data_IF_025796273486
#
_entry.id   IF_025796273486
#
_cell.length_a   1.000
_cell.length_b   1.000
_cell.length_c   1.000
_cell.angle_alpha   90.00
_cell.angle_beta   90.00
_cell.angle_gamma   90.00
#
_symmetry.space_group_name_H-M   'P 1'
#
loop_
_entity.id
_entity.type
_entity.pdbx_description
1 polymer ?
#
# COMPACT_ATOMS: atom_id res chain seq x y z
N UNK A 1 -28.01 45.01 6.83
CA UNK A 1 -26.65 44.33 6.00
C UNK A 1 -27.88 43.48 4.77
N UNK A 2 -27.03 43.76 3.24
CA UNK A 2 -27.89 43.81 2.30
C UNK A 2 -28.30 41.95 2.05
N UNK A 3 -29.31 41.84 1.60
CA UNK A 3 -30.13 40.45 0.36
C UNK A 3 -28.55 40.05 -0.52
N UNK A 4 -29.11 38.69 -0.58
CA UNK A 4 -29.40 38.06 -1.90
C UNK A 4 -29.24 36.71 -1.87
N UNK A 5 -31.05 36.05 -2.31
CA UNK A 5 -31.26 34.66 -2.66
C UNK A 5 -30.62 34.78 -4.22
N UNK A 6 -30.48 33.46 -4.71
CA UNK A 6 -30.47 32.99 -5.95
C UNK A 6 -30.78 31.61 -6.13
N UNK A 7 -32.04 31.15 -6.75
CA UNK A 7 -32.32 29.95 -6.76
C UNK A 7 -31.70 29.78 -8.60
N UNK A 8 -31.49 28.95 -8.33
CA UNK A 8 -31.26 27.99 -10.15
C UNK A 8 -31.49 26.91 -9.89
N UNK A 9 -32.63 26.84 -10.75
CA UNK A 9 -33.60 25.32 -10.92
C UNK A 9 -32.01 24.84 -12.79
N UNK A 10 -31.76 23.76 -12.54
CA UNK A 10 -31.26 23.16 -13.99
C UNK A 10 -31.70 22.03 -14.16
N UNK A 11 -32.91 21.65 -14.40
CA UNK A 11 -33.64 20.46 -15.10
C UNK A 11 -32.70 19.95 -16.58
N UNK A 12 -31.67 19.09 -16.38
CA UNK A 12 -31.55 18.59 -17.74
C UNK A 12 -31.79 17.32 -17.85
N UNK A 13 -32.73 16.68 -18.82
CA UNK A 13 -33.24 14.99 -18.90
C UNK A 13 -32.13 15.43 -20.01
N UNK A 14 -31.51 14.21 -20.76
CA UNK A 14 -31.56 14.31 -21.76
C UNK A 14 -29.75 14.23 -22.08
N UNK A 15 -28.67 13.21 -21.36
CA UNK A 15 -27.75 12.35 -22.19
C UNK A 15 -27.95 11.30 -21.26
N UNK A 16 -28.30 10.04 -21.92
CA UNK A 16 -27.82 8.86 -21.67
C UNK A 16 -26.38 8.53 -21.94
N UNK A 17 -25.35 8.95 -21.08
CA UNK A 17 -24.09 8.70 -21.08
C UNK A 17 -24.18 6.89 -21.73
N UNK A 18 -23.74 6.83 -22.82
CA UNK A 18 -23.18 5.43 -23.20
C UNK A 18 -22.50 5.29 -21.82
N UNK A 19 -22.84 3.85 -21.23
CA UNK A 19 -21.54 3.25 -19.77
C UNK A 19 -20.42 3.43 -20.86
N UNK A 20 -19.02 4.31 -20.94
CA UNK A 20 -18.21 4.37 -21.36
C UNK A 20 -17.31 3.42 -19.81
N UNK A 21 -17.34 1.71 -20.39
CA UNK A 21 -16.65 0.66 -19.64
C UNK A 21 -15.41 1.74 -20.16
N UNK A 22 -14.82 2.31 -19.25
CA UNK A 22 -13.31 2.82 -19.64
C UNK A 22 -12.87 1.76 -19.58
N UNK A 23 -12.06 1.44 -20.77
CA UNK A 23 -11.76 -0.24 -21.32
C UNK A 23 -10.45 0.64 -20.33
N UNK A 24 -10.20 -0.30 -19.05
CA UNK A 24 -8.90 -0.43 -18.28
C UNK A 24 -7.72 -0.64 -19.17
N UNK A 25 -6.83 -0.56 -19.11
CA UNK A 25 -5.46 -0.89 -20.03
C UNK A 25 -4.78 -1.42 -19.65
N UNK A 26 -4.14 -2.51 -20.15
CA UNK A 26 -3.14 -3.34 -19.67
C UNK A 26 -1.94 -2.31 -19.52
N UNK A 27 -1.66 -1.34 -19.89
CA UNK A 27 -0.80 -0.35 -18.81
C UNK A 27 -0.99 0.16 -17.88
N UNK A 28 -2.00 0.53 -17.52
CA UNK A 28 -2.88 0.89 -16.12
C UNK A 28 -2.26 -0.56 -14.88
N UNK A 29 -2.61 -1.45 -15.67
CA UNK A 29 -2.35 -2.68 -14.95
C UNK A 29 -1.09 -2.93 -14.47
N UNK A 30 0.11 -2.87 -15.49
CA UNK A 30 1.04 -3.63 -15.60
C UNK A 30 2.02 -2.62 -14.74
N UNK A 31 1.06 -1.04 -14.60
CA UNK A 31 1.80 -0.09 -13.87
C UNK A 31 1.20 -0.33 -12.12
N UNK A 32 0.64 -0.96 -11.92
CA UNK A 32 0.11 -1.59 -10.41
C UNK A 32 1.06 -2.71 -10.35
N UNK A 33 1.33 -3.57 -11.27
CA UNK A 33 2.17 -4.73 -10.70
C UNK A 33 3.52 -4.22 -10.64
N UNK A 34 4.00 -3.31 -11.48
CA UNK A 34 5.49 -2.69 -11.03
C UNK A 34 5.54 -1.87 -10.09
N UNK A 35 4.64 -0.90 -9.57
CA UNK A 35 4.60 -0.47 -8.30
C UNK A 35 4.31 -1.27 -7.13
N UNK A 36 3.57 -2.64 -7.22
CA UNK A 36 3.55 -3.86 -6.15
C UNK A 36 5.42 -4.17 -5.87
N UNK A 37 6.19 -4.87 -7.17
CA UNK A 37 7.27 -5.41 -7.06
C UNK A 37 8.47 -4.30 -6.37
N UNK A 38 8.11 -2.86 -6.80
CA UNK A 38 9.34 -2.07 -6.05
C UNK A 38 8.96 -2.10 -4.70
N UNK A 39 7.32 -2.39 -4.27
CA UNK A 39 6.82 -1.99 -2.75
C UNK A 39 7.31 -3.41 -2.24
N UNK A 40 7.53 -4.78 -2.65
CA UNK A 40 8.29 -5.97 -1.90
C UNK A 40 9.36 -5.62 -2.13
N UNK A 41 10.33 -5.17 -3.05
CA UNK A 41 12.04 -5.14 -2.88
C UNK A 41 12.18 -3.78 -1.63
N UNK A 42 11.15 -2.73 -1.28
CA UNK A 42 11.62 -1.75 -0.14
C UNK A 42 11.19 -2.60 0.91
N UNK A 43 10.05 -3.53 1.31
CA UNK A 43 9.65 -4.38 2.23
C UNK A 43 11.24 -5.62 2.63
N UNK A 44 11.60 -5.81 1.79
CA UNK A 44 12.60 -6.74 1.81
C UNK A 44 13.81 -5.58 2.39
N UNK A 45 14.47 -4.47 1.91
CA UNK A 45 15.14 -3.67 2.61
C UNK A 45 14.71 -3.24 3.81
N UNK A 46 13.89 -3.08 4.02
CA UNK A 46 13.68 -2.43 5.51
C UNK A 46 13.55 -4.46 6.45
N UNK A 47 13.10 -5.04 5.72
CA UNK A 47 13.56 -6.28 6.96
C UNK A 47 15.19 -6.66 6.99
N UNK A 48 16.18 -6.11 5.97
CA UNK A 48 17.57 -6.43 6.35
C UNK A 48 18.00 -5.15 7.00
N UNK A 49 17.49 -3.68 7.00
CA UNK A 49 17.95 -2.91 7.95
C UNK A 49 17.04 -3.30 9.15
N UNK A 50 16.58 -3.99 9.78
CA UNK A 50 15.94 -4.08 10.71
C UNK A 50 16.63 -5.39 11.33
N UNK A 51 17.03 -6.27 10.41
CA UNK A 51 17.61 -7.68 11.08
C UNK A 51 19.11 -7.27 11.82
N UNK A 52 19.63 -6.44 10.64
CA UNK A 52 21.26 -5.82 10.83
C UNK A 52 21.77 -5.44 11.91
N UNK A 53 20.40 -4.04 12.08
CA UNK A 53 20.86 -3.44 13.36
C UNK A 53 20.65 -4.79 14.80
N UNK A 54 19.36 -5.25 14.26
CA UNK A 54 19.06 -5.79 15.96
C UNK A 54 20.41 -6.91 16.00
N UNK A 55 21.01 -7.78 15.04
CA UNK A 55 22.55 -8.61 15.20
C UNK A 55 23.40 -7.76 15.52
N UNK A 56 23.71 -6.80 15.30
CA UNK A 56 24.69 -5.46 15.70
C UNK A 56 24.64 -5.16 17.30
N UNK A 57 22.80 -5.20 17.60
CA UNK A 57 23.15 -4.80 19.40
C UNK A 57 22.95 -2.98 19.37
N UNK A 58 23.02 -2.43 17.51
CA UNK A 58 22.76 -1.11 17.87
C UNK A 58 21.48 -0.33 16.94
N UNK A 59 20.45 -1.34 18.44
CA UNK A 59 19.17 -0.67 18.06
C UNK A 59 18.61 0.96 18.03
N UNK A 60 19.74 1.94 18.39
CA UNK A 60 19.67 3.11 18.27
C UNK A 60 19.90 3.86 16.91
N UNK A 61 20.59 2.97 16.04
CA UNK A 61 20.67 3.37 14.45
C UNK A 61 19.40 2.82 13.67
N UNK A 62 18.46 1.49 14.34
CA UNK A 62 17.41 0.90 13.44
C UNK A 62 16.49 1.91 13.12
N UNK A 63 16.12 3.04 13.74
CA UNK A 63 15.34 3.91 13.58
C UNK A 63 16.02 4.92 12.30
N UNK A 64 16.98 5.25 12.60
CA UNK A 64 17.93 6.29 11.71
C UNK A 64 17.94 5.34 10.07
N UNK A 65 18.05 4.30 9.85
CA UNK A 65 18.56 3.03 8.94
C UNK A 65 17.08 2.73 8.53
N UNK A 66 15.74 3.11 9.41
CA UNK A 66 14.75 2.30 8.59
C UNK A 66 13.84 3.51 7.75
N UNK A 67 13.54 4.59 8.73
CA UNK A 67 12.91 5.84 8.38
C UNK A 67 12.99 6.24 6.84
N UNK A 68 14.19 6.35 6.00
CA UNK A 68 13.97 6.36 5.18
C UNK A 68 13.49 5.69 3.71
N UNK A 69 13.50 4.36 4.20
CA UNK A 69 12.79 3.52 3.75
C UNK A 69 11.26 3.29 3.95
N UNK A 70 10.88 3.30 4.99
CA UNK A 70 9.65 3.81 5.37
C UNK A 70 8.61 4.54 4.60
N UNK A 71 9.69 5.88 4.40
CA UNK A 71 8.82 7.07 3.39
C UNK A 71 8.48 6.52 1.88
N UNK A 72 10.07 5.84 1.59
CA UNK A 72 9.63 5.35 0.21
C UNK A 72 8.43 4.02 0.19
N UNK A 73 8.55 3.23 0.92
CA UNK A 73 6.97 2.44 1.45
C UNK A 73 6.06 3.30 1.12
N UNK A 74 5.74 4.03 1.88
CA UNK A 74 4.31 5.22 1.61
C UNK A 74 4.41 5.53 0.42
N UNK A 75 5.35 6.21 -0.14
CA UNK A 75 4.97 6.45 -1.67
C UNK A 75 4.30 5.68 -2.03
N UNK A 76 5.03 4.25 -2.53
CA UNK A 76 4.49 3.08 -3.24
C UNK A 76 2.93 2.98 -3.24
N UNK A 77 2.94 3.16 -1.64
CA UNK A 77 1.32 2.43 -0.92
C UNK A 77 0.50 4.03 -1.67
N UNK A 78 0.93 5.29 -1.44
CA UNK A 78 0.27 6.42 -2.45
C UNK A 78 0.04 5.87 -3.54
N UNK A 79 1.03 5.93 -4.59
CA UNK A 79 0.88 5.24 -5.94
C UNK A 79 -0.17 4.32 -6.07
N UNK A 80 0.40 3.06 -5.42
CA UNK A 80 -1.13 2.05 -5.40
C UNK A 80 -2.22 2.73 -5.73
N UNK A 81 -2.70 3.35 -4.67
CA UNK A 81 -3.92 4.15 -4.41
C UNK A 81 -4.45 4.71 -5.76
N UNK A 82 -3.92 5.73 -5.99
CA UNK A 82 -3.83 6.15 -7.19
C UNK A 82 -4.29 5.53 -8.31
N UNK A 83 -3.32 4.98 -8.52
CA UNK A 83 -3.59 3.50 -9.72
C UNK A 83 -5.28 2.36 -9.29
N UNK A 84 -5.27 1.73 -8.43
CA UNK A 84 -6.30 1.08 -7.96
C UNK A 84 -7.65 2.28 -7.79
N UNK A 85 -7.76 3.86 -7.87
CA UNK A 85 -8.46 4.61 -7.69
C UNK A 85 -9.13 4.51 -9.33
N UNK A 86 -8.53 4.28 -10.29
CA UNK A 86 -8.54 4.71 -11.47
C UNK A 86 -9.17 3.25 -11.71
N UNK A 87 -8.96 1.93 -11.24
CA UNK A 87 -9.53 0.83 -11.65
C UNK A 87 -10.99 0.52 -11.40
N UNK A 88 -11.60 -0.02 -11.74
CA UNK A 88 -13.20 -0.59 -11.77
C UNK A 88 -13.62 -2.11 -11.72
N UNK A 89 -14.54 -2.72 -11.02
CA UNK A 89 -14.49 -3.58 -10.86
C UNK A 89 -14.31 -4.62 -10.17
N UNK A 90 -13.78 -5.96 -10.57
CA UNK A 90 -12.67 -6.79 -9.48
C UNK A 90 -11.63 -6.05 -9.71
N UNK A 91 -10.80 -6.05 -10.53
CA UNK A 91 -9.28 -5.85 -10.66
C UNK A 91 -9.51 -4.39 -9.62
N UNK A 92 -9.81 -3.61 -9.46
CA UNK A 92 -9.74 -2.92 -8.23
C UNK A 92 -10.25 -3.33 -6.64
N UNK A 93 -11.18 -3.95 -6.43
CA UNK A 93 -11.27 -4.73 -5.18
C UNK A 93 -9.84 -5.58 -4.75
N UNK A 94 -9.45 -6.08 -5.75
CA UNK A 94 -8.45 -7.01 -5.64
C UNK A 94 -6.99 -5.89 -5.12
N UNK A 95 -7.10 -4.67 -6.03
CA UNK A 95 -6.00 -3.78 -5.92
C UNK A 95 -6.18 -3.09 -4.27
N UNK A 96 -7.30 -2.68 -4.15
CA UNK A 96 -7.93 -1.76 -2.39
C UNK A 96 -7.08 -3.49 -1.89
N UNK A 97 -8.09 -4.48 -1.87
CA UNK A 97 -6.81 -5.66 -0.74
C UNK A 97 -5.58 -5.65 -0.29
N UNK A 98 -4.99 -5.85 -2.08
CA UNK A 98 -3.53 -5.68 -1.97
C UNK A 98 -2.87 -4.34 -1.10
N UNK A 99 -3.73 -3.32 -1.30
CA UNK A 99 -3.19 -2.18 -0.37
C UNK A 99 -3.07 -1.78 1.21
N UNK A 100 -4.56 -2.65 0.98
CA UNK A 100 -4.87 -2.73 2.58
C UNK A 100 -3.70 -4.10 3.08
N UNK A 101 -3.26 -4.88 2.94
CA UNK A 101 -2.62 -6.18 3.39
C UNK A 101 -1.24 -5.10 3.46
N UNK A 102 -0.85 -4.28 2.11
CA UNK A 102 0.36 -3.45 2.47
C UNK A 102 0.77 -2.46 3.58
N UNK A 103 -0.51 -1.67 3.62
CA UNK A 103 -0.63 -0.83 5.40
C UNK A 103 -0.37 -1.28 6.16
N UNK A 104 -1.39 -2.60 6.76
CA UNK A 104 -0.90 -3.90 7.80
C UNK A 104 0.50 -4.10 8.13
N UNK A 105 1.20 -4.36 6.83
CA UNK A 105 2.47 -4.93 7.04
C UNK A 105 3.29 -3.57 7.38
N UNK A 106 2.98 -2.33 6.82
CA UNK A 106 3.92 -1.12 7.58
C UNK A 106 3.87 -0.72 8.73
N UNK A 107 2.32 -0.92 9.56
CA UNK A 107 1.99 -1.00 10.73
C UNK A 107 2.58 -1.54 11.47
N UNK A 108 2.73 -3.15 11.32
CA UNK A 108 3.74 -4.32 12.14
C UNK A 108 4.57 -3.78 12.20
N UNK A 109 5.86 -3.32 11.17
CA UNK A 109 7.11 -3.33 10.66
C UNK A 109 7.53 -1.91 11.79
N UNK A 110 6.26 -0.99 11.55
CA UNK A 110 6.90 0.42 12.30
C UNK A 110 6.46 -0.26 13.86
N UNK A 111 5.51 -0.89 14.31
CA UNK A 111 5.71 -1.69 15.29
C UNK A 111 6.89 -2.64 15.96
N UNK A 112 7.81 -3.18 15.20
CA UNK A 112 8.60 -3.64 15.14
C UNK A 112 10.15 -2.93 15.41
N UNK A 113 9.88 -1.95 14.59
CA UNK A 113 11.29 -0.74 14.79
C UNK A 113 10.75 0.25 16.35
N UNK A 114 9.81 -0.04 16.54
CA UNK A 114 9.67 1.25 17.97
C UNK A 114 9.66 -0.04 19.15
N UNK A 115 9.50 -1.48 18.92
CA UNK A 115 9.98 -2.38 19.78
C UNK A 115 11.68 -2.41 19.95
N UNK A 116 12.15 -2.55 18.61
CA UNK A 116 13.86 -2.33 18.90
C UNK A 116 14.71 -1.40 19.42
N UNK A 117 13.86 -0.19 19.15
CA UNK A 117 14.52 1.16 19.61
C UNK A 117 14.11 1.16 21.21
N UNK A 118 13.16 0.35 21.42
CA UNK A 118 13.59 0.35 22.95
C UNK A 118 14.08 -0.69 24.01
N UNK A 119 14.70 -1.80 23.00
CA UNK A 119 14.90 -3.05 23.66
C UNK A 119 14.18 -4.31 23.91
N UNK A 120 13.06 -4.07 23.47
CA UNK A 120 12.11 -5.02 24.06
C UNK A 120 11.95 -6.31 22.97
N UNK A 121 12.76 -7.29 23.21
CA UNK A 121 12.59 -8.05 22.36
C UNK A 121 11.86 -9.24 22.07
N UNK A 122 10.89 -9.09 23.11
CA UNK A 122 10.00 -10.04 23.24
C UNK A 122 8.52 -9.14 21.87
N UNK A 123 8.60 -7.76 22.41
CA UNK A 123 7.59 -7.14 21.56
C UNK A 123 8.24 -7.05 19.79
N UNK A 124 9.47 -7.39 19.96
CA UNK A 124 9.85 -6.96 18.42
C UNK A 124 9.80 -8.17 17.88
N UNK A 125 9.98 -9.63 18.44
CA UNK A 125 9.62 -10.98 17.91
C UNK A 125 8.75 -11.28 17.55
N UNK A 126 7.53 -10.45 18.18
CA UNK A 126 5.96 -10.80 18.29
C UNK A 126 5.41 -9.66 16.96
N UNK A 127 6.81 -8.91 16.62
CA UNK A 127 5.88 -7.68 15.64
C UNK A 127 6.83 -8.69 14.23
N UNK A 128 8.07 -9.04 14.49
CA UNK A 128 8.02 -9.57 13.25
C UNK A 128 7.48 -10.70 12.77
N UNK A 129 7.33 -11.32 14.02
CA UNK A 129 6.22 -12.87 13.32
C UNK A 129 5.24 -12.29 12.24
N UNK A 130 4.36 -11.22 12.98
CA UNK A 130 3.65 -10.70 12.12
C UNK A 130 3.44 -9.63 11.24
N UNK A 131 4.96 -9.58 10.79
CA UNK A 131 5.77 -8.72 9.49
C UNK A 131 5.73 -9.77 8.84
N UNK A 132 5.93 -11.24 8.71
CA UNK A 132 6.40 -12.35 8.03
C UNK A 132 5.13 -12.75 7.84
N UNK A 133 3.89 -12.99 8.79
CA UNK A 133 2.81 -13.48 8.34
C UNK A 133 1.53 -12.24 7.37
N UNK A 134 2.11 -11.30 7.55
CA UNK A 134 1.44 -10.13 6.43
C UNK A 134 2.18 -10.16 5.04
N UNK A 135 3.76 -10.68 5.18
CA UNK A 135 3.69 -10.20 3.93
C UNK A 135 3.81 -11.93 3.33
N UNK A 136 3.34 -12.75 3.53
CA UNK A 136 2.59 -14.15 3.11
C UNK A 136 1.64 -13.94 2.73
N UNK A 137 0.72 -13.35 3.41
CA UNK A 137 -0.79 -12.80 3.20
C UNK A 137 -0.23 -11.44 1.40
N UNK A 138 0.45 -11.00 1.59
CA UNK A 138 0.62 -10.13 0.90
C UNK A 138 1.15 -10.72 -0.47
N UNK A 139 2.24 -11.43 -0.56
CA UNK A 139 2.21 -12.53 -1.91
C UNK A 139 1.08 -13.38 -2.62
N UNK A 140 0.62 -13.59 -1.43
CA UNK A 140 -0.98 -14.74 -1.52
C UNK A 140 -1.50 -13.33 -2.79
N UNK A 141 -1.74 -11.91 -2.45
CA UNK A 141 -2.25 -10.95 -2.92
C UNK A 141 -1.82 -10.65 -4.03
N UNK A 142 -0.78 -10.71 -4.24
CA UNK A 142 0.04 -10.34 -6.08
C UNK A 142 -0.50 -11.39 -6.66
N UNK A 143 -0.40 -12.84 -6.15
CA UNK A 143 -0.56 -13.84 -6.99
C UNK A 143 -2.38 -13.81 -7.52
N UNK A 144 -3.11 -13.19 -6.43
CA UNK A 144 -4.28 -12.94 -7.51
C UNK A 144 -4.16 -11.66 -7.76
N UNK A 145 -3.80 -10.60 -8.07
CA UNK A 145 -4.06 -10.04 -9.00
C UNK A 145 -3.55 -10.16 -10.41
N UNK A 146 -2.23 -11.06 -10.41
CA UNK A 146 -1.19 -11.49 -11.45
C UNK A 146 -2.18 -12.46 -12.23
N UNK A 147 -3.11 -13.09 -11.36
CA UNK A 147 -4.34 -14.64 -11.71
C UNK A 147 -5.78 -13.78 -12.79
N UNK A 148 -5.68 -12.51 -12.39
CA UNK A 148 -6.54 -11.45 -12.87
C UNK A 148 -6.07 -10.91 -14.25
N UNK A 149 -4.53 -10.69 -14.63
CA UNK A 149 -4.18 -10.45 -15.54
C UNK A 149 -4.10 -11.37 -16.48
N UNK A 150 -4.03 -12.37 -16.14
CA UNK A 150 -3.67 -13.26 -17.31
C UNK A 150 -5.18 -13.84 -18.39
N UNK A 151 -6.26 -13.20 -17.84
CA UNK A 151 -7.42 -13.62 -18.07
C UNK A 151 -7.84 -12.27 -19.39
#
# INVERSE_FOLDING_TARGET
>A
MAFVAFALIAISLGACAPEGEGIFTVADRNKFTATGEEYTKLTNSLLDAMNDAATKGDTAAIGTATEPIFTQIQQKITEMKDQAAKLKGQPQNVANQLISTAERWVTAAKSAVEAGKKNDATAYNEAIAKVNAIATEFNAKISEWNAIQAK
#
